data_IF_618783126497
#
_entry.id   IF_618783126497
#
_cell.length_a   1.000
_cell.length_b   1.000
_cell.length_c   1.000
_cell.angle_alpha   90.00
_cell.angle_beta   90.00
_cell.angle_gamma   90.00
#
_symmetry.space_group_name_H-M   'P 1'
#
loop_
_entity.id
_entity.type
_entity.pdbx_description
1 polymer ?
#
# COMPACT_ATOMS: atom_id res chain seq x y z
N UNK A 1 -5.25 11.60 4.08
CA UNK A 1 -4.96 9.70 4.07
C UNK A 1 -6.20 9.15 3.24
N UNK A 2 -5.14 8.38 2.79
CA UNK A 2 -6.45 7.15 1.83
C UNK A 2 -6.43 6.07 1.92
N UNK A 3 -7.78 5.19 2.31
CA UNK A 3 -7.55 3.71 2.06
C UNK A 3 -8.26 3.23 1.00
N UNK A 4 -7.61 2.15 0.64
CA UNK A 4 -7.58 1.60 -0.26
C UNK A 4 -8.39 -0.40 -0.13
N UNK A 5 -9.01 -1.02 -0.34
CA UNK A 5 -9.44 -2.51 -0.06
C UNK A 5 -9.31 -3.37 -1.26
N UNK A 6 -8.80 -4.53 -1.09
CA UNK A 6 -8.57 -5.78 -1.88
C UNK A 6 -10.36 -6.55 -2.23
N UNK A 7 -10.09 -7.30 -2.72
CA UNK A 7 -11.39 -8.03 -2.81
C UNK A 7 -11.44 -9.02 -1.57
N UNK A 8 -12.28 -9.97 -1.62
CA UNK A 8 -12.29 -10.58 -0.04
C UNK A 8 -12.13 -12.16 -0.91
N UNK A 9 -11.06 -12.71 0.01
CA UNK A 9 -10.99 -14.15 -0.48
C UNK A 9 -11.16 -14.99 1.17
N UNK A 10 -12.57 -15.55 0.77
CA UNK A 10 -12.49 -16.47 2.33
C UNK A 10 -12.40 -15.83 3.10
N UNK A 11 -12.99 -15.02 3.51
CA UNK A 11 -12.63 -13.82 5.07
C UNK A 11 -10.99 -13.42 5.25
N UNK A 12 -10.39 -12.88 3.63
CA UNK A 12 -9.02 -12.37 4.28
C UNK A 12 -9.48 -11.33 2.61
N UNK A 13 -8.39 -10.20 3.38
CA UNK A 13 -8.39 -9.02 2.50
C UNK A 13 -7.09 -8.41 2.78
N UNK A 14 -6.55 -7.46 2.20
CA UNK A 14 -5.34 -6.36 2.24
C UNK A 14 -5.81 -5.20 2.35
N UNK A 15 -5.68 -4.85 2.97
CA UNK A 15 -5.66 -2.74 3.10
C UNK A 15 -4.40 -1.82 2.79
N UNK A 16 -4.60 -1.24 2.43
CA UNK A 16 -3.59 -0.18 1.89
C UNK A 16 -4.03 1.16 2.26
N UNK A 17 -3.24 1.65 2.93
CA UNK A 17 -3.01 3.41 3.18
C UNK A 17 -1.73 3.98 2.65
N UNK A 18 -2.35 5.34 2.19
CA UNK A 18 -1.24 5.64 1.68
C UNK A 18 -1.26 7.63 2.13
N UNK A 19 -0.60 7.83 3.18
CA UNK A 19 -0.40 8.62 4.12
C UNK A 19 0.58 9.98 3.81
N UNK A 20 0.38 10.98 2.65
CA UNK A 20 1.39 11.95 3.10
C UNK A 20 1.70 12.57 4.48
N UNK A 21 2.87 12.87 4.70
CA UNK A 21 3.96 12.60 6.38
C UNK A 21 3.85 14.06 6.60
N UNK A 22 4.73 14.38 4.97
CA UNK A 22 5.19 15.93 5.16
C UNK A 22 5.91 16.53 3.91
N UNK A 23 6.08 17.71 3.63
CA UNK A 23 6.46 18.00 2.11
C UNK A 23 7.45 18.73 2.64
N UNK A 24 8.58 18.69 1.77
CA UNK A 24 10.17 19.56 1.55
C UNK A 24 9.66 20.45 0.76
N UNK A 25 9.38 21.86 0.70
CA UNK A 25 8.82 22.70 -0.44
C UNK A 25 9.99 23.12 -0.91
N UNK A 26 11.24 23.60 -0.23
CA UNK A 26 12.26 24.11 -1.87
C UNK A 26 12.72 22.84 -2.53
N UNK A 27 12.24 21.36 -1.94
CA UNK A 27 13.30 20.25 -2.76
C UNK A 27 12.13 19.65 -3.89
N UNK A 28 10.76 20.24 -3.89
CA UNK A 28 9.50 20.15 -4.61
C UNK A 28 8.86 18.02 -4.25
N UNK A 29 8.88 18.02 -3.05
CA UNK A 29 8.73 16.76 -2.58
C UNK A 29 7.72 16.45 -1.58
N UNK A 30 7.38 15.43 -1.85
CA UNK A 30 6.57 14.57 0.07
C UNK A 30 6.99 13.59 0.42
N UNK A 31 6.79 13.46 1.96
CA UNK A 31 7.18 12.34 2.24
C UNK A 31 5.92 11.27 2.51
N UNK A 32 5.60 10.28 1.77
CA UNK A 32 4.28 9.26 1.93
C UNK A 32 4.52 8.06 2.65
N UNK A 33 4.15 8.12 3.58
CA UNK A 33 3.79 6.76 4.62
C UNK A 33 2.89 5.81 3.74
N UNK A 34 3.35 4.52 3.45
CA UNK A 34 3.05 3.61 2.61
C UNK A 34 2.66 2.13 3.48
N UNK A 35 1.57 2.03 3.91
CA UNK A 35 1.62 0.65 4.96
C UNK A 35 0.44 -0.14 4.28
N UNK A 36 0.94 -1.53 4.59
CA UNK A 36 -0.03 -2.59 3.50
C UNK A 36 -0.27 -3.90 5.04
N UNK A 37 -1.72 -4.07 5.14
CA UNK A 37 -2.00 -5.20 6.12
C UNK A 37 -2.60 -6.08 6.01
N UNK A 38 -2.68 -7.35 6.14
CA UNK A 38 -3.72 -8.47 5.87
C UNK A 38 -4.70 -8.84 6.76
N UNK A 39 -5.82 -8.61 6.38
CA UNK A 39 -6.98 -8.41 7.74
C UNK A 39 -7.51 -10.21 7.18
N UNK A 40 -7.48 -10.91 8.66
CA UNK A 40 -8.23 -12.01 8.69
C UNK A 40 -9.84 -11.95 9.16
N UNK A 41 -10.75 -11.78 8.96
CA UNK A 41 -12.14 -11.84 9.33
C UNK A 41 -12.50 -13.54 9.35
N UNK A 42 -11.69 -14.24 9.22
CA UNK A 42 -12.54 -15.58 9.83
C UNK A 42 -12.11 -16.62 10.60
N UNK A 43 -12.58 -17.70 10.52
CA UNK A 43 -11.65 -19.12 12.17
C UNK A 43 -10.98 -19.71 11.17
N UNK A 44 -10.85 -19.53 9.56
CA UNK A 44 -9.80 -20.02 9.04
C UNK A 44 -8.25 -19.91 9.01
N UNK A 45 -7.47 -20.85 9.55
CA UNK A 45 -6.04 -20.34 9.88
C UNK A 45 -5.12 -20.98 8.73
N UNK A 46 -4.30 -20.28 8.42
CA UNK A 46 -3.02 -20.83 7.92
C UNK A 46 -1.72 -20.14 8.45
N UNK A 47 -0.47 -20.97 8.13
CA UNK A 47 0.81 -20.19 7.59
C UNK A 47 1.47 -21.17 7.18
N UNK A 48 1.70 -20.35 6.02
CA UNK A 48 2.50 -20.84 4.35
C UNK A 48 3.64 -19.17 3.78
N UNK A 49 4.00 -19.70 2.90
CA UNK A 49 4.82 -18.75 2.23
C UNK A 49 3.95 -17.54 1.45
N UNK A 50 4.53 -16.71 1.92
CA UNK A 50 3.72 -15.28 1.23
C UNK A 50 4.25 -14.64 0.56
N UNK A 51 4.05 -13.77 -0.41
CA UNK A 51 4.82 -12.16 -0.86
C UNK A 51 3.80 -11.35 -1.40
N UNK A 52 3.76 -10.26 -1.49
CA UNK A 52 3.00 -8.71 -1.42
C UNK A 52 3.80 -7.99 -2.16
N UNK A 53 3.41 -6.99 -2.84
CA UNK A 53 3.25 -5.59 -3.36
C UNK A 53 3.12 -4.95 -3.60
N UNK A 54 3.74 -3.17 -3.27
CA UNK A 54 2.50 -2.25 -3.36
C UNK A 54 3.31 -1.94 -4.42
N UNK A 55 2.62 -1.03 -5.53
CA UNK A 55 2.85 -0.06 -6.84
C UNK A 55 2.75 1.45 -6.90
N UNK A 56 3.37 2.40 -6.69
CA UNK A 56 3.11 3.34 -6.71
C UNK A 56 3.91 4.13 -7.26
N UNK A 57 4.08 5.51 -7.73
CA UNK A 57 4.90 6.24 -8.88
C UNK A 57 5.93 5.72 -9.24
N UNK A 58 5.80 4.64 -9.80
CA UNK A 58 6.89 3.92 -10.38
C UNK A 58 7.76 2.80 -9.78
N UNK A 59 7.40 2.70 -8.49
CA UNK A 59 8.47 2.21 -7.23
C UNK A 59 7.57 0.92 -6.95
N UNK A 60 8.40 0.09 -6.63
CA UNK A 60 7.37 -1.20 -6.27
C UNK A 60 8.01 -1.49 -4.47
N UNK A 61 7.34 -1.41 -3.67
CA UNK A 61 7.49 -1.93 -2.07
C UNK A 61 6.94 -3.65 -1.92
N UNK A 62 8.34 -4.24 -1.83
CA UNK A 62 7.87 -5.81 -1.16
C UNK A 62 8.17 -6.59 -0.25
N UNK A 63 7.27 -7.85 0.01
CA UNK A 63 7.38 -8.15 0.84
C UNK A 63 7.22 -9.46 0.83
N UNK A 64 8.13 -10.81 1.77
CA UNK A 64 7.61 -11.80 1.38
C UNK A 64 7.94 -12.42 2.83
N UNK A 65 7.14 -13.63 3.13
CA UNK A 65 7.30 -14.22 4.38
C UNK A 65 6.22 -15.30 4.55
N UNK A 66 5.97 -16.15 5.75
CA UNK A 66 5.18 -16.68 6.11
C UNK A 66 4.01 -16.32 7.40
N UNK A 67 3.40 -15.28 7.05
CA UNK A 67 2.43 -14.68 8.33
C UNK A 67 1.49 -15.86 9.17
N UNK A 68 1.64 -15.63 10.64
CA UNK A 68 1.08 -16.73 11.15
C UNK A 68 -0.72 -16.26 11.46
N UNK A 69 -1.59 -16.39 10.16
CA UNK A 69 -2.89 -16.03 10.18
C UNK A 69 -3.49 -17.34 10.98
N UNK A 70 -3.25 -16.99 12.20
CA UNK A 70 -4.16 -18.36 13.29
C UNK A 70 -5.24 -17.96 14.75
N UNK A 71 -5.17 -16.30 13.96
CA UNK A 71 -6.32 -15.33 14.98
C UNK A 71 -7.07 -14.81 14.51
N UNK A 72 -8.24 -15.42 14.68
CA UNK A 72 -9.71 -14.17 14.20
C UNK A 72 -9.39 -12.96 13.99
N UNK A 73 -9.94 -12.52 13.22
CA UNK A 73 -10.26 -11.01 13.22
C UNK A 73 -8.47 -10.29 14.02
N UNK A 74 -8.02 -10.64 12.94
CA UNK A 74 -6.21 -10.12 13.37
C UNK A 74 -5.75 -9.04 11.85
N UNK A 75 -5.14 -8.32 12.52
CA UNK A 75 -4.50 -7.68 11.54
C UNK A 75 -2.63 -8.12 11.29
N UNK A 76 -2.08 -8.31 10.33
CA UNK A 76 -0.83 -8.43 10.27
C UNK A 76 -0.35 -7.57 9.21
N UNK A 77 0.44 -6.87 9.61
CA UNK A 77 1.34 -5.66 8.94
C UNK A 77 2.32 -6.25 8.30
N UNK A 78 2.17 -5.93 6.71
CA UNK A 78 3.09 -6.59 5.73
C UNK A 78 4.08 -5.68 5.46
N UNK A 79 3.82 -4.06 4.94
CA UNK A 79 4.44 -3.10 4.45
C UNK A 79 4.31 -1.99 5.37
N UNK A 80 5.83 -1.18 5.90
CA UNK A 80 5.13 -0.18 6.78
C UNK A 80 6.24 0.64 6.64
N UNK A 81 6.28 1.65 5.31
CA UNK A 81 7.65 2.47 4.80
C UNK A 81 6.83 3.39 4.46
N UNK A 82 8.41 5.06 4.65
CA UNK A 82 7.86 6.04 4.12
C UNK A 82 9.09 6.67 3.02
N UNK A 83 8.32 6.99 1.67
CA UNK A 83 8.87 7.28 0.58
C UNK A 83 8.78 8.68 0.50
N UNK A 84 10.09 8.90 -0.89
CA UNK A 84 10.17 10.48 -1.30
C UNK A 84 9.44 10.36 -2.41
N UNK A 85 8.68 11.21 -2.71
CA UNK A 85 8.04 11.38 -3.88
C UNK A 85 8.08 12.82 -4.56
N UNK A 86 8.75 12.80 -5.70
CA UNK A 86 9.17 13.96 -6.25
C UNK A 86 8.00 14.97 -7.08
N UNK A 87 7.18 16.19 -7.12
CA UNK A 87 6.42 16.68 -7.41
C UNK A 87 6.65 17.10 -9.35
N UNK A 88 5.59 17.68 -9.58
CA UNK A 88 5.52 18.27 -11.08
C UNK A 88 6.26 19.82 -11.06
N UNK A 89 7.16 20.57 -12.07
CA UNK A 89 7.39 21.47 -11.89
C UNK A 89 6.35 22.37 -11.25
N UNK A 90 4.62 22.43 -11.47
CA UNK A 90 4.18 22.84 -11.15
C UNK A 90 3.69 22.77 -9.44
N UNK A 91 4.45 22.02 -9.17
CA UNK A 91 4.01 21.70 -7.57
C UNK A 91 3.16 20.52 -7.66
N UNK A 92 1.91 20.19 -8.47
CA UNK A 92 1.38 19.09 -8.29
C UNK A 92 1.81 17.52 -8.84
N UNK A 93 1.25 16.68 -8.31
CA UNK A 93 1.64 15.33 -8.36
C UNK A 93 0.34 14.42 -8.36
N UNK A 94 0.26 13.48 -8.69
CA UNK A 94 -0.88 12.05 -9.10
C UNK A 94 -0.34 11.14 -9.50
N UNK A 95 -0.23 9.68 -8.94
CA UNK A 95 0.35 8.75 -9.31
C UNK A 95 -0.68 7.19 -9.32
N UNK A 96 -0.61 6.56 -10.13
CA UNK A 96 -1.04 5.32 -10.05
C UNK A 96 -0.78 4.64 -9.07
N UNK A 97 -1.85 3.74 -7.92
CA UNK A 97 -1.28 3.06 -7.16
C UNK A 97 -2.21 1.26 -6.96
N UNK A 98 -1.47 0.68 -6.86
CA UNK A 98 -1.96 -0.93 -7.18
C UNK A 98 -1.24 -1.90 -5.59
N UNK A 99 -1.44 -3.01 -5.26
CA UNK A 99 -1.18 -3.63 -4.24
C UNK A 99 -1.29 -5.32 -4.56
N UNK A 100 -1.07 -6.37 -4.21
CA UNK A 100 -1.20 -7.12 -4.80
C UNK A 100 -0.60 -8.31 -3.24
N UNK A 101 -1.47 -9.05 -3.09
CA UNK A 101 -0.93 -10.67 -1.99
C UNK A 101 -0.84 -11.52 -2.94
N UNK A 102 -0.03 -12.88 -2.71
CA UNK A 102 -0.26 -13.81 -3.53
C UNK A 102 0.31 -15.01 -1.91
N UNK A 103 -0.53 -15.94 -1.84
CA UNK A 103 -0.44 -17.20 -1.08
C UNK A 103 -0.28 -17.92 -1.83
N UNK A 104 1.06 -18.90 -1.58
CA UNK A 104 1.44 -20.28 -2.30
C UNK A 104 0.23 -21.54 -1.55
N UNK A 105 0.14 -22.76 -2.69
CA UNK A 105 -0.20 -24.04 -2.28
C UNK A 105 -1.84 -24.22 -1.97
N UNK A 106 -2.25 -23.09 -2.84
CA UNK A 106 -3.35 -23.28 -3.36
C UNK A 106 -4.48 -23.15 -1.61
N UNK A 107 -3.98 -22.39 -0.16
CA UNK A 107 -4.12 -22.40 1.09
C UNK A 107 -5.17 -20.90 0.65
N UNK A 108 -6.08 -20.25 1.60
CA UNK A 108 -6.52 -19.12 1.95
C UNK A 108 -5.63 -18.38 3.10
N UNK A 109 -5.74 -17.01 2.52
CA UNK A 109 -5.73 -16.45 0.98
C UNK A 109 -5.35 -16.85 0.01
N UNK A 110 -5.32 -16.84 -1.28
CA UNK A 110 -4.91 -17.34 -2.24
C UNK A 110 -4.43 -16.21 -2.98
N UNK A 111 -5.03 -15.20 -3.70
CA UNK A 111 -4.88 -14.04 -4.41
C UNK A 111 -5.74 -13.06 -4.18
N UNK A 112 -5.12 -11.32 -3.61
CA UNK A 112 -5.93 -10.26 -3.14
C UNK A 112 -5.13 -9.30 -3.81
N UNK A 113 -5.99 -8.52 -4.44
CA UNK A 113 -5.17 -7.12 -5.24
C UNK A 113 -5.94 -6.23 -5.04
N UNK A 114 -5.75 -5.21 -5.44
CA UNK A 114 -5.94 -3.59 -5.01
C UNK A 114 -5.43 -3.17 -6.45
N UNK A 115 -6.43 -2.44 -7.46
CA UNK A 115 -5.68 -1.83 -8.58
C UNK A 115 -7.02 -0.83 -8.89
N UNK A 116 -6.41 -0.35 -10.22
CA UNK A 116 -7.20 0.77 -11.05
C UNK A 116 -7.29 1.92 -10.51
N UNK A 117 -6.83 2.21 -8.85
CA UNK A 117 -6.87 3.02 -7.95
C UNK A 117 -5.55 4.23 -8.55
N UNK A 118 -5.67 5.64 -8.23
CA UNK A 118 -4.96 7.16 -8.34
C UNK A 118 -4.96 7.56 -6.81
N UNK A 119 -4.22 8.40 -6.72
CA UNK A 119 -3.74 9.15 -5.45
C UNK A 119 -3.07 10.51 -5.82
N UNK A 120 -4.13 11.49 -5.45
CA UNK A 120 -3.30 12.92 -5.55
C UNK A 120 -2.69 13.93 -4.53
N UNK A 121 -1.99 13.55 -4.20
CA UNK A 121 -0.85 14.74 -3.39
C UNK A 121 -1.44 16.26 -3.83
N UNK A 122 -1.51 16.48 -2.04
CA UNK A 122 -1.60 18.18 -2.03
C UNK A 122 -0.35 19.06 -3.08
N UNK A 123 -0.76 19.35 -3.56
CA UNK A 123 0.14 20.45 -4.68
C UNK A 123 1.05 21.37 -3.86
N UNK A 124 2.19 21.35 -3.76
CA UNK A 124 3.40 22.39 -3.17
C UNK A 124 3.37 23.62 -3.55
N UNK A 125 3.16 24.70 -2.80
CA UNK A 125 3.32 26.19 -3.72
C UNK A 125 4.18 26.28 -4.65
N UNK A 126 4.31 26.34 -5.34
CA UNK A 126 5.50 26.88 -5.94
C UNK A 126 5.99 28.42 -7.15
N UNK A 127 7.02 29.09 -5.87
CA UNK A 127 6.74 30.51 -6.84
C UNK A 127 7.28 30.45 -8.10
N UNK A 128 6.30 31.47 -9.13
CA UNK A 128 6.84 32.00 -9.61
C UNK A 128 7.52 33.31 -10.25
N UNK A 129 8.21 33.75 -9.46
CA UNK A 129 9.00 34.89 -9.08
C UNK A 129 10.42 34.31 -10.48
N UNK A 130 10.10 35.51 -10.75
CA UNK A 130 11.16 35.92 -11.87
C UNK A 130 12.00 37.12 -11.87
#
# INVERSE_FOLDING_TARGET
>A
MAEFWSNNDRGYRIRLWIDPVSQNIPGNSSQVRVRLALLNTTTTFAQYSCSAWVDLNGQRLNWSGSPSMTSYNSTIWLIDQTITVGHNADGSKSFGVSANFSGGGGWSPGALSISGNSFTLTTIPRSSSV
#
